data_IF_546186759439
#
_entry.id   IF_546186759439
#
_cell.length_a   1.000
_cell.length_b   1.000
_cell.length_c   1.000
_cell.angle_alpha   90.00
_cell.angle_beta   90.00
_cell.angle_gamma   90.00
#
_symmetry.space_group_name_H-M   'P 1'
#
loop_
_entity.id
_entity.type
_entity.pdbx_description
1 polymer ?
#
# COMPACT_ATOMS: atom_id res chain seq x y z
N UNK A 1 50.55 -13.75 -8.26
CA UNK A 1 49.43 -14.84 -8.15
C UNK A 1 49.01 -14.09 -9.66
N UNK A 2 49.23 -15.11 -10.73
CA UNK A 2 49.48 -14.53 -12.26
C UNK A 2 48.12 -15.46 -13.12
N UNK A 3 47.25 -15.09 -12.59
CA UNK A 3 46.05 -15.84 -13.23
C UNK A 3 45.42 -15.37 -14.32
N UNK A 4 46.02 -16.42 -15.02
CA UNK A 4 45.97 -16.40 -16.67
C UNK A 4 44.93 -16.37 -17.41
N UNK A 5 44.13 -16.16 -18.14
CA UNK A 5 43.17 -15.99 -19.12
C UNK A 5 41.95 -16.85 -18.77
N UNK A 6 42.35 -18.18 -18.97
CA UNK A 6 41.71 -19.65 -18.39
C UNK A 6 41.13 -19.26 -16.58
N UNK A 7 42.32 -19.06 -15.67
CA UNK A 7 41.49 -18.50 -14.81
C UNK A 7 40.98 -17.39 -14.29
N UNK A 8 40.68 -16.47 -15.48
CA UNK A 8 39.96 -15.21 -15.14
C UNK A 8 38.40 -15.47 -15.84
N UNK A 9 38.05 -16.45 -16.72
CA UNK A 9 37.25 -17.23 -17.60
C UNK A 9 36.44 -18.22 -16.35
N UNK A 10 37.52 -18.67 -15.21
CA UNK A 10 36.66 -19.70 -14.22
C UNK A 10 35.85 -18.81 -13.19
N UNK A 11 36.80 -17.69 -12.91
CA UNK A 11 36.32 -16.55 -12.10
C UNK A 11 35.23 -16.21 -12.58
N UNK A 12 34.94 -15.91 -13.69
CA UNK A 12 33.85 -15.12 -14.49
C UNK A 12 32.37 -15.91 -14.06
N UNK A 13 32.93 -17.42 -14.57
CA UNK A 13 31.53 -18.47 -14.35
C UNK A 13 31.21 -18.70 -12.96
N UNK A 14 31.91 -19.07 -12.19
CA UNK A 14 31.98 -19.06 -10.81
C UNK A 14 31.05 -17.73 -10.09
N UNK A 15 30.98 -16.77 -10.64
CA UNK A 15 30.52 -15.47 -9.88
C UNK A 15 29.27 -15.42 -10.96
N UNK A 16 29.16 -15.67 -12.21
CA UNK A 16 27.78 -16.09 -12.48
C UNK A 16 26.90 -17.36 -12.40
N UNK A 17 27.39 -18.06 -11.95
CA UNK A 17 26.40 -18.93 -11.22
C UNK A 17 25.88 -19.00 -9.94
N UNK A 18 26.61 -18.04 -8.93
CA UNK A 18 26.40 -17.94 -7.82
C UNK A 18 25.11 -16.53 -7.60
N UNK A 19 25.00 -15.87 -8.92
CA UNK A 19 24.39 -14.72 -8.56
C UNK A 19 22.62 -15.13 -8.32
N UNK A 20 22.39 -16.29 -8.82
CA UNK A 20 20.54 -16.98 -8.77
C UNK A 20 20.37 -16.85 -7.66
N UNK A 21 20.17 -15.60 -6.87
CA UNK A 21 19.41 -15.86 -5.34
C UNK A 21 17.52 -15.98 -6.19
N UNK A 22 17.15 -16.99 -5.58
CA UNK A 22 15.61 -17.02 -5.85
C UNK A 22 15.15 -15.46 -4.94
N UNK A 23 14.02 -15.04 -5.77
CA UNK A 23 13.29 -13.88 -4.76
C UNK A 23 12.90 -15.21 -4.02
N UNK A 24 12.98 -15.01 -2.44
CA UNK A 24 12.32 -15.48 -1.56
C UNK A 24 11.05 -15.18 -1.51
N UNK A 25 9.89 -15.71 -1.31
CA UNK A 25 8.78 -14.73 -0.37
C UNK A 25 8.94 -14.38 0.26
N UNK A 26 9.23 -12.64 0.31
CA UNK A 26 9.09 -11.86 1.73
C UNK A 26 7.48 -12.18 2.79
N UNK A 27 8.01 -12.18 4.02
CA UNK A 27 6.85 -12.34 4.47
C UNK A 27 6.13 -10.71 4.79
N UNK A 28 4.48 -10.53 4.53
CA UNK A 28 3.98 -8.77 4.31
C UNK A 28 3.87 -8.67 5.73
N UNK A 29 4.01 -7.30 5.52
CA UNK A 29 4.07 -6.42 7.07
C UNK A 29 2.08 -6.28 7.24
N UNK A 30 1.98 -6.08 8.88
CA UNK A 30 0.93 -6.16 9.30
C UNK A 30 -0.25 -5.36 8.83
N UNK A 31 0.38 -4.49 8.51
CA UNK A 31 -0.80 -3.50 7.63
C UNK A 31 -1.34 -4.34 5.84
N UNK A 32 -0.38 -4.76 5.45
CA UNK A 32 -0.73 -5.50 4.09
C UNK A 32 -1.50 -6.72 4.21
N UNK A 33 -1.75 -6.91 5.42
CA UNK A 33 -2.61 -7.88 6.22
C UNK A 33 -3.82 -8.02 6.84
N UNK A 34 -3.80 -6.54 7.78
CA UNK A 34 -5.06 -6.20 8.73
C UNK A 34 -5.90 -5.45 7.73
N UNK A 35 -5.62 -5.01 6.85
CA UNK A 35 -5.95 -3.94 6.15
C UNK A 35 -7.24 -4.46 5.25
N UNK A 36 -7.26 -5.64 4.68
CA UNK A 36 -8.04 -5.67 3.74
C UNK A 36 -9.43 -6.78 4.07
N UNK A 37 -10.58 -6.50 3.50
CA UNK A 37 -11.87 -6.54 4.12
C UNK A 37 -12.12 -8.37 4.05
N UNK A 38 -12.92 -9.08 4.58
CA UNK A 38 -13.06 -10.33 4.78
C UNK A 38 -13.15 -10.88 3.44
N UNK A 39 -14.38 -10.42 2.85
CA UNK A 39 -15.24 -10.49 1.11
C UNK A 39 -13.94 -10.46 0.61
N UNK A 40 -13.20 -9.17 0.36
CA UNK A 40 -11.73 -9.54 -0.59
C UNK A 40 -11.15 -9.83 -0.71
N UNK A 41 -10.86 -10.85 0.25
CA UNK A 41 -9.33 -12.07 0.08
C UNK A 41 -9.18 -12.53 -1.18
N UNK A 42 -8.34 -12.26 -1.44
CA UNK A 42 -8.18 -13.97 -2.87
C UNK A 42 -7.08 -14.68 -1.98
N UNK A 43 -7.35 -15.48 -2.15
CA UNK A 43 -7.30 -17.02 -1.75
C UNK A 43 -5.40 -16.97 -2.27
N UNK A 44 -4.65 -17.47 -1.56
CA UNK A 44 -2.78 -17.23 -2.39
C UNK A 44 -2.60 -18.88 -1.81
N UNK A 45 -3.42 -19.39 -0.51
CA UNK A 45 -2.97 -21.33 -0.47
C UNK A 45 -3.07 -22.08 -1.10
N UNK A 46 -3.24 -23.54 -0.27
CA UNK A 46 -4.21 -24.81 -0.56
C UNK A 46 -5.59 -24.95 0.75
N UNK A 47 -6.36 -25.14 0.30
CA UNK A 47 -6.95 -25.88 1.67
C UNK A 47 -6.27 -26.68 2.52
N UNK A 48 -6.11 -26.35 3.82
CA UNK A 48 -5.90 -26.93 5.07
C UNK A 48 -4.20 -26.48 5.34
N UNK A 49 -3.47 -25.50 4.41
CA UNK A 49 -2.47 -25.14 4.69
C UNK A 49 -2.37 -24.40 6.22
N UNK A 50 -0.96 -24.20 6.69
CA UNK A 50 -0.56 -23.92 8.08
C UNK A 50 -0.75 -22.36 7.99
N UNK A 51 -0.36 -21.59 9.08
CA UNK A 51 -0.56 -20.07 9.04
C UNK A 51 0.75 -19.95 9.02
N UNK A 52 1.98 -20.66 9.16
CA UNK A 52 3.85 -20.41 9.09
C UNK A 52 3.71 -20.92 7.77
N UNK A 53 3.08 -22.04 6.91
CA UNK A 53 3.32 -21.99 5.81
C UNK A 53 2.70 -21.02 4.63
N UNK A 54 1.51 -20.54 4.98
CA UNK A 54 1.18 -19.22 4.36
C UNK A 54 1.92 -18.22 4.61
N UNK A 55 2.37 -17.64 5.70
CA UNK A 55 3.65 -16.46 5.78
C UNK A 55 4.64 -16.86 4.94
N UNK A 56 5.35 -17.96 4.68
CA UNK A 56 6.41 -18.40 4.25
C UNK A 56 6.34 -18.43 2.61
N UNK A 57 5.17 -18.35 2.00
CA UNK A 57 5.02 -18.27 0.79
C UNK A 57 4.17 -16.64 0.30
N UNK A 58 4.93 -16.34 1.73
CA UNK A 58 5.03 -14.31 1.49
C UNK A 58 3.16 -14.43 1.40
N UNK A 59 2.06 -14.52 2.11
CA UNK A 59 0.60 -14.07 1.88
C UNK A 59 0.47 -13.90 3.53
N UNK A 60 -0.67 -13.84 3.71
CA UNK A 60 -1.30 -13.54 4.89
C UNK A 60 -2.28 -14.42 5.48
N UNK A 61 -2.29 -15.31 7.03
CA UNK A 61 -3.19 -16.07 7.63
C UNK A 61 -3.60 -15.53 8.63
N UNK A 62 -5.54 -16.13 8.21
CA UNK A 62 -6.61 -14.97 9.33
C UNK A 62 -7.85 -16.27 9.02
N UNK A 63 -7.76 -16.83 9.97
CA UNK A 63 -8.76 -17.98 10.45
C UNK A 63 -10.02 -17.35 10.94
N UNK A 64 -9.79 -16.31 11.58
CA UNK A 64 -11.23 -15.55 12.56
C UNK A 64 -12.57 -15.63 11.47
N UNK A 65 -12.69 -15.62 10.51
CA UNK A 65 -13.36 -15.04 9.54
C UNK A 65 -13.86 -16.56 8.91
N UNK A 66 -15.04 -17.25 9.09
CA UNK A 66 -15.55 -18.29 8.02
C UNK A 66 -16.03 -18.22 6.74
N UNK A 67 -16.66 -18.78 5.52
CA UNK A 67 -16.44 -19.25 4.69
C UNK A 67 -15.98 -18.18 3.44
N UNK A 68 -14.03 -17.36 4.36
CA UNK A 68 -13.49 -16.57 3.47
C UNK A 68 -12.41 -17.47 2.84
N UNK A 69 -11.35 -16.80 2.19
CA UNK A 69 -10.43 -17.31 1.98
C UNK A 69 -9.24 -16.95 3.57
N UNK A 70 -8.66 -18.21 4.50
CA UNK A 70 -7.49 -17.95 4.91
C UNK A 70 -6.72 -17.56 4.93
N UNK A 71 -5.95 -18.26 3.79
CA UNK A 71 -4.40 -17.94 3.42
C UNK A 71 -4.79 -17.10 2.16
N UNK A 72 -4.38 -15.74 2.51
CA UNK A 72 -4.97 -14.76 0.85
C UNK A 72 -3.67 -13.44 0.68
N UNK A 73 -3.94 -13.25 -0.56
CA UNK A 73 -2.67 -12.32 -1.03
C UNK A 73 -2.52 -11.29 -0.18
N UNK A 74 -1.24 -10.72 0.17
CA UNK A 74 -1.07 -9.29 0.52
C UNK A 74 -1.76 -7.93 0.05
N UNK A 75 -1.70 -6.61 0.54
CA UNK A 75 -2.04 -5.88 0.02
C UNK A 75 -1.00 -5.41 -0.70
N UNK A 76 -0.81 -4.38 -1.77
CA UNK A 76 0.33 -4.51 -2.65
C UNK A 76 1.72 -3.29 -1.65
N UNK A 77 3.02 -3.96 -1.51
CA UNK A 77 3.87 -2.95 -0.93
C UNK A 77 3.77 -1.56 -1.45
N UNK A 78 3.68 -0.55 -0.34
CA UNK A 78 4.02 0.81 -0.69
C UNK A 78 5.21 1.57 -0.43
N UNK A 79 5.55 2.82 -0.67
CA UNK A 79 6.72 3.62 -0.17
C UNK A 79 6.60 3.96 2.11
N UNK A 80 5.66 3.76 2.26
CA UNK A 80 5.25 3.88 3.58
C UNK A 80 3.93 2.86 4.18
N UNK A 81 4.00 2.62 5.19
CA UNK A 81 2.75 1.64 5.62
C UNK A 81 1.57 2.35 6.04
N UNK A 82 1.46 3.87 6.37
CA UNK A 82 0.76 4.49 5.99
C UNK A 82 -0.20 4.99 4.76
N UNK A 83 0.67 4.22 3.43
CA UNK A 83 -0.13 3.88 2.46
C UNK A 83 -0.75 2.98 1.78
N UNK A 84 -0.69 1.68 2.75
CA UNK A 84 -1.28 0.14 2.52
C UNK A 84 -2.42 0.55 2.88
N UNK A 85 -3.59 0.32 1.98
CA UNK A 85 -4.86 0.16 1.72
C UNK A 85 -5.67 -0.21 0.72
N UNK A 86 -6.80 -0.51 0.79
CA UNK A 86 -7.85 -1.11 -0.52
C UNK A 86 -7.44 0.21 -1.54
N UNK A 87 -7.96 -0.38 -2.45
CA UNK A 87 -8.20 1.12 -3.69
C UNK A 87 -9.62 1.80 -3.09
N UNK A 88 -10.49 0.86 -2.98
CA UNK A 88 -11.50 1.51 -2.47
C UNK A 88 -11.67 2.74 -0.86
N UNK A 89 -10.50 1.86 -0.14
CA UNK A 89 -10.62 2.82 1.21
C UNK A 89 -9.52 3.91 0.85
N UNK A 90 -8.96 4.36 -0.62
CA UNK A 90 -8.18 5.38 -0.70
C UNK A 90 -9.48 6.69 -0.69
N UNK A 91 -8.69 7.88 0.06
CA UNK A 91 -9.08 9.01 -0.04
C UNK A 91 -8.48 9.96 -0.83
N UNK A 92 -9.21 10.76 -2.36
CA UNK A 92 -8.62 11.38 -2.67
C UNK A 92 -8.06 12.53 -1.90
N UNK A 93 -6.75 12.69 -2.08
CA UNK A 93 -5.91 13.91 -1.09
C UNK A 93 -5.39 15.05 -2.38
N UNK A 94 -5.66 14.34 -4.13
CA UNK A 94 -5.06 15.31 -4.71
C UNK A 94 -6.15 16.42 -6.03
N UNK A 95 -5.38 16.19 -6.68
CA UNK A 95 -6.39 17.29 -8.30
C UNK A 95 -5.81 16.36 -9.48
N UNK A 96 -6.41 16.19 -10.73
CA UNK A 96 -6.18 15.27 -11.84
C UNK A 96 -5.13 16.76 -12.60
N UNK A 97 -4.00 15.71 -12.87
CA UNK A 97 -2.92 16.34 -13.35
C UNK A 97 -1.38 16.43 -12.24
N UNK A 98 -2.05 16.23 -10.72
CA UNK A 98 -1.42 16.11 -9.87
C UNK A 98 -0.08 15.35 -10.11
N UNK A 99 1.73 15.69 -9.52
CA UNK A 99 2.73 15.15 -10.11
C UNK A 99 3.07 14.23 -8.65
N UNK A 100 3.77 13.25 -9.32
CA UNK A 100 4.34 12.36 -7.79
C UNK A 100 5.32 13.09 -6.87
N UNK A 101 5.86 14.18 -7.32
CA UNK A 101 6.96 14.73 -6.81
C UNK A 101 5.81 16.14 -5.77
N UNK A 102 4.56 16.32 -6.35
CA UNK A 102 3.66 17.27 -5.45
C UNK A 102 3.16 16.63 -4.25
N UNK A 103 3.24 15.14 -4.42
CA UNK A 103 2.94 14.12 -3.41
C UNK A 103 3.47 14.24 -2.07
N UNK A 104 4.78 14.24 -2.79
CA UNK A 104 5.84 13.67 -1.55
C UNK A 104 5.93 15.23 -0.21
N UNK A 105 5.03 16.40 -1.55
CA UNK A 105 5.62 17.34 -0.30
C UNK A 105 4.69 17.46 0.75
N UNK A 106 3.52 16.41 0.95
CA UNK A 106 2.34 16.44 1.29
C UNK A 106 2.86 15.24 2.81
N UNK A 107 3.40 14.83 2.71
CA UNK A 107 4.14 13.88 3.71
C UNK A 107 4.58 14.43 5.23
N UNK A 108 4.50 15.91 4.73
CA UNK A 108 5.31 16.54 6.14
C UNK A 108 4.30 17.14 6.81
N UNK A 109 3.12 17.46 6.36
CA UNK A 109 1.94 17.79 6.79
C UNK A 109 0.91 16.88 7.61
N UNK A 110 1.24 15.74 7.98
CA UNK A 110 0.43 14.42 8.33
C UNK A 110 0.84 14.32 9.91
N UNK A 111 1.75 15.47 10.11
CA UNK A 111 2.59 15.09 12.03
C UNK A 111 1.84 15.91 12.45
N UNK A 112 0.43 15.89 12.66
CA UNK A 112 -0.20 16.15 13.89
C UNK A 112 -1.71 16.17 13.53
N UNK A 113 -2.25 14.75 14.32
CA UNK A 113 -3.37 14.49 14.86
C UNK A 113 -3.74 15.32 15.97
N UNK A 114 -3.83 16.59 15.65
CA UNK A 114 -4.99 17.59 16.45
C UNK A 114 -6.57 17.16 16.03
N UNK A 115 -7.58 16.75 17.17
CA UNK A 115 -9.07 16.32 16.66
C UNK A 115 -9.72 17.47 16.17
N UNK A 116 -9.50 19.10 16.82
CA UNK A 116 -9.94 20.11 16.34
C UNK A 116 -9.32 21.06 15.50
N UNK A 117 -9.86 21.53 14.48
CA UNK A 117 -9.31 22.83 13.30
C UNK A 117 -7.44 22.57 12.91
N UNK A 118 -7.86 22.19 11.57
CA UNK A 118 -6.80 21.81 11.13
C UNK A 118 -7.34 22.91 9.78
N UNK A 119 -6.67 24.71 9.74
CA UNK A 119 -6.63 25.50 8.77
C UNK A 119 -5.93 25.00 7.68
N UNK A 120 -6.28 24.28 6.33
CA UNK A 120 -5.29 24.88 5.36
C UNK A 120 -4.98 25.44 4.74
N UNK A 121 -3.28 25.94 5.43
CA UNK A 121 -3.28 27.11 4.23
C UNK A 121 -2.36 26.25 3.02
N UNK A 122 -3.09 26.40 2.10
CA UNK A 122 -2.58 26.50 0.82
C UNK A 122 -1.35 27.25 0.95
N UNK A 123 -0.56 27.21 0.15
CA UNK A 123 0.43 28.07 -0.18
C UNK A 123 0.19 28.02 -1.54
N UNK A 124 -1.13 29.25 -1.98
CA UNK A 124 -1.40 29.59 -3.49
C UNK A 124 -0.77 30.90 -3.45
N UNK A 125 0.30 31.10 -4.71
CA UNK A 125 0.93 32.46 -4.89
C UNK A 125 -0.03 33.45 -5.11
N UNK A 126 -1.23 33.54 -5.74
CA UNK A 126 -1.68 34.22 -6.82
C UNK A 126 -3.46 34.56 -6.36
N UNK A 127 -4.02 33.83 -5.02
CA UNK A 127 -5.69 34.03 -5.35
C UNK A 127 -5.84 35.19 -4.01
N UNK A 128 -6.35 36.06 -4.09
CA UNK A 128 -6.83 36.90 -3.30
C UNK A 128 -7.85 36.74 -2.43
N UNK A 129 -7.77 37.12 -1.30
CA UNK A 129 -8.59 37.24 0.19
C UNK A 129 -10.11 37.20 -0.58
N UNK A 130 -10.90 35.48 -0.55
CA UNK A 130 -12.42 35.75 -0.31
C UNK A 130 -13.07 35.28 0.60
N UNK A 131 -12.91 35.72 2.08
CA UNK A 131 -13.44 34.80 2.78
C UNK A 131 -14.97 33.93 2.37
N UNK A 132 -15.40 32.29 2.50
CA UNK A 132 -16.18 31.76 2.15
C UNK A 132 -16.73 31.26 3.56
N UNK A 133 -17.73 31.65 3.98
CA UNK A 133 -18.17 31.11 5.19
C UNK A 133 -18.67 29.57 4.84
N UNK A 134 -18.17 28.93 6.43
CA UNK A 134 -18.43 27.38 6.37
C UNK A 134 -19.83 27.01 5.96
N UNK A 135 -19.96 25.72 5.24
CA UNK A 135 -20.91 24.90 4.46
C UNK A 135 -21.02 24.00 5.98
N UNK A 136 -22.27 23.46 6.70
CA UNK A 136 -22.17 22.40 7.82
C UNK A 136 -21.88 21.11 7.24
N UNK A 137 -21.76 20.19 7.94
CA UNK A 137 -21.65 19.25 7.86
C UNK A 137 -23.09 18.40 8.04
N UNK A 138 -23.40 17.87 7.21
CA UNK A 138 -24.90 16.78 7.00
C UNK A 138 -24.33 15.70 6.39
N UNK A 139 -24.85 14.52 7.29
CA UNK A 139 -24.95 13.17 7.56
C UNK A 139 -25.42 13.20 5.37
N UNK A 140 -25.36 12.01 5.18
CA UNK A 140 -26.05 11.83 3.53
C UNK A 140 -27.07 10.73 4.65
N UNK A 141 -28.65 11.48 4.13
CA UNK A 141 -29.82 11.04 4.27
C UNK A 141 -29.58 9.64 2.86
N UNK A 142 -30.38 8.37 3.56
CA UNK A 142 -30.92 7.57 2.66
C UNK A 142 -31.51 7.78 1.34
N UNK A 143 -31.49 7.24 0.29
CA UNK A 143 -32.55 6.62 -0.43
C UNK A 143 -33.38 7.86 -2.09
N UNK A 144 -33.36 7.20 -2.56
CA UNK A 144 -34.24 7.80 -4.47
C UNK A 144 -33.90 8.47 -5.02
N UNK A 145 -33.72 8.41 -6.26
CA UNK A 145 -34.21 9.65 -6.94
C UNK A 145 -33.18 9.15 -8.72
N UNK A 146 -34.06 8.58 -9.68
CA UNK A 146 -33.90 8.94 -11.04
C UNK A 146 -33.01 9.77 -11.62
N UNK A 147 -32.19 8.73 -12.76
CA UNK A 147 -31.60 9.45 -13.90
C UNK A 147 -32.24 10.44 -14.89
N UNK A 148 -32.39 11.27 -14.79
CA UNK A 148 -32.83 11.88 -16.53
C UNK A 148 -31.01 12.56 -16.92
#
# INVERSE_FOLDING_TARGET
MDMGPRGLQLLAVLLALGLCAPAGAQKPSACQCSRIEASHRKNCGFPGISAAECFNTGCCFDSRVPNVPWCFHPLPKQESEQCVMEVAARKNCGYPGISPQEVCVSQLLLLRHHPQRALVLLPNPQSRLSLLRGVPSENPPASLGVWK
#
